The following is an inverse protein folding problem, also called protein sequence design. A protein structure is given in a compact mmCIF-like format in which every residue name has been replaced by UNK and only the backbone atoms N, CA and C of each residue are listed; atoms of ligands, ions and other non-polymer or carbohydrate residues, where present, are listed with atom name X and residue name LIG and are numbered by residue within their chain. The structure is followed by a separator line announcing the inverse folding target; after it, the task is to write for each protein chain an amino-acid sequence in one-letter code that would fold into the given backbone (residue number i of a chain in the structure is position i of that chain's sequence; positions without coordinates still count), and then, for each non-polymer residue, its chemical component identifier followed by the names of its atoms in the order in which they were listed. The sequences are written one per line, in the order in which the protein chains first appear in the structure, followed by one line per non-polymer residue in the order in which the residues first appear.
data_IF_324259477076
#
_entry.id   IF_324259477076
#
_cell.length_a   1.000
_cell.length_b   1.000
_cell.length_c   1.000
_cell.angle_alpha   90.00
_cell.angle_beta   90.00
_cell.angle_gamma   90.00
#
_symmetry.space_group_name_H-M   'P 1'
#
loop_
_entity.id
_entity.type
_entity.pdbx_description
1 polymer ?
#
# COMPACT_ATOMS: atom_id res chain seq x y z
N UNK A 1 -52.57 22.96 26.89
CA UNK A 1 -51.82 21.74 26.83
C UNK A 1 -50.62 21.97 27.52
N UNK A 2 -49.39 21.01 27.90
CA UNK A 2 -48.46 21.30 28.85
C UNK A 2 -47.47 22.49 28.09
N UNK A 3 -47.46 22.51 26.79
CA UNK A 3 -46.52 23.48 26.14
C UNK A 3 -47.38 24.87 26.20
N UNK A 4 -48.28 24.99 26.55
CA UNK A 4 -48.99 26.32 26.90
C UNK A 4 -48.26 26.94 28.32
N UNK A 5 -47.99 25.53 29.35
CA UNK A 5 -47.65 26.17 30.53
C UNK A 5 -46.04 26.24 30.41
N UNK A 6 -45.27 25.59 29.49
CA UNK A 6 -43.55 25.69 28.98
C UNK A 6 -43.56 27.51 28.94
N UNK A 7 -44.36 27.60 27.59
CA UNK A 7 -44.63 28.93 27.06
C UNK A 7 -45.10 30.52 28.13
N UNK A 8 -45.69 30.22 29.29
CA UNK A 8 -46.34 31.13 30.66
C UNK A 8 -45.29 31.00 31.12
N UNK A 9 -44.23 29.82 31.80
CA UNK A 9 -43.25 29.87 32.83
C UNK A 9 -42.12 30.57 31.88
N UNK A 10 -41.76 30.58 30.76
CA UNK A 10 -40.87 31.39 30.08
C UNK A 10 -40.84 32.81 29.74
N UNK A 11 -42.26 32.93 29.79
CA UNK A 11 -42.52 34.13 29.83
C UNK A 11 -42.31 35.46 31.48
N UNK A 12 -42.90 34.18 32.01
CA UNK A 12 -42.68 34.62 33.65
C UNK A 12 -40.85 34.83 33.73
N UNK A 13 -40.14 34.09 33.22
CA UNK A 13 -38.46 33.77 33.55
C UNK A 13 -38.11 35.11 32.50
N UNK A 14 -38.52 35.47 31.82
CA UNK A 14 -38.08 36.34 30.85
C UNK A 14 -38.11 37.85 31.46
N UNK A 15 -39.84 38.20 31.87
CA UNK A 15 -40.11 39.43 32.78
C UNK A 15 -39.20 39.59 33.81
N UNK A 16 -39.39 38.34 34.99
CA UNK A 16 -38.15 38.55 35.99
C UNK A 16 -36.61 38.85 35.70
N UNK A 17 -36.39 37.93 34.87
CA UNK A 17 -35.13 38.12 34.41
C UNK A 17 -34.51 39.86 33.58
N UNK A 18 -35.49 40.12 33.08
CA UNK A 18 -35.44 41.51 32.78
C UNK A 18 -35.10 42.42 34.12
N UNK A 19 -36.17 42.83 34.87
CA UNK A 19 -36.11 43.38 36.46
C UNK A 19 -34.99 43.03 36.83
N UNK A 20 -34.36 41.86 37.24
CA UNK A 20 -33.40 41.34 38.00
C UNK A 20 -31.94 42.23 37.44
N UNK A 21 -31.78 42.17 35.94
CA UNK A 21 -30.62 42.98 35.34
C UNK A 21 -30.41 44.12 35.39
N UNK A 22 -31.82 44.94 36.04
CA UNK A 22 -31.83 46.19 36.01
C UNK A 22 -31.36 46.85 37.29
N UNK A 23 -31.73 46.13 38.00
CA UNK A 23 -31.25 45.79 40.11
C UNK A 23 -29.78 45.97 40.01
N UNK A 24 -29.16 46.58 41.24
CA UNK A 24 -27.74 46.99 41.40
C UNK A 24 -27.72 45.99 42.65
N UNK A 25 -26.35 45.14 42.92
CA UNK A 25 -26.05 44.69 44.57
C UNK A 25 -26.15 45.69 45.68
N UNK A 26 -27.22 46.19 46.23
CA UNK A 26 -27.24 47.28 47.36
C UNK A 26 -28.44 47.69 47.46
N UNK A 27 -29.65 47.60 45.83
CA UNK A 27 -30.87 47.58 46.19
C UNK A 27 -31.95 46.97 46.57
N UNK A 28 -32.92 47.55 47.44
CA UNK A 28 -33.79 47.09 48.51
C UNK A 28 -34.29 45.93 47.94
N UNK A 29 -34.52 45.62 46.95
CA UNK A 29 -35.58 44.57 45.93
C UNK A 29 -34.54 43.26 45.95
N UNK A 30 -33.00 43.95 45.52
CA UNK A 30 -32.19 43.15 44.46
C UNK A 30 -31.83 41.65 45.02
N UNK A 31 -32.19 41.22 46.29
CA UNK A 31 -32.11 39.86 47.19
C UNK A 31 -33.41 39.09 46.61
N UNK A 32 -34.85 39.87 46.98
CA UNK A 32 -36.10 39.51 46.18
C UNK A 32 -36.15 38.81 44.87
N UNK A 33 -35.26 39.45 44.23
CA UNK A 33 -35.34 39.85 42.55
C UNK A 33 -34.60 38.27 42.10
N UNK A 34 -33.68 38.12 42.71
CA UNK A 34 -32.77 37.04 42.91
C UNK A 34 -33.20 35.58 42.92
N UNK A 35 -33.96 35.84 44.48
CA UNK A 35 -34.97 34.68 44.91
C UNK A 35 -36.16 34.09 43.84
N UNK A 36 -36.95 35.54 43.53
CA UNK A 36 -37.98 35.26 42.26
C UNK A 36 -37.65 34.36 41.07
N UNK A 37 -36.24 35.03 40.83
CA UNK A 37 -35.15 34.61 38.94
C UNK A 37 -35.15 33.12 39.51
N UNK A 38 -34.57 32.56 40.61
CA UNK A 38 -33.94 31.09 40.79
C UNK A 38 -35.29 30.48 41.10
N UNK A 39 -36.52 30.75 41.64
CA UNK A 39 -37.37 30.14 41.59
C UNK A 39 -38.38 30.01 40.42
N UNK A 40 -38.01 31.16 39.24
CA UNK A 40 -38.29 31.08 38.68
C UNK A 40 -37.94 30.15 37.34
N UNK A 41 -36.74 29.89 37.51
CA UNK A 41 -35.40 29.17 35.96
C UNK A 41 -35.96 27.85 36.78
N UNK A 42 -36.37 27.48 38.42
CA UNK A 42 -36.87 25.90 38.61
C UNK A 42 -37.79 25.81 38.19
N UNK A 43 -39.04 26.42 38.43
CA UNK A 43 -40.07 26.34 37.61
C UNK A 43 -40.36 26.26 36.04
N UNK A 44 -40.10 27.37 35.40
CA UNK A 44 -39.52 26.64 34.08
C UNK A 44 -38.90 25.66 33.62
N UNK A 45 -37.71 24.92 34.05
CA UNK A 45 -36.85 24.25 34.19
C UNK A 45 -38.01 22.97 34.37
N UNK A 46 -38.81 22.58 35.48
CA UNK A 46 -39.56 21.44 35.63
C UNK A 46 -40.50 21.62 34.84
N UNK A 47 -41.02 22.84 34.22
CA UNK A 47 -42.61 22.88 33.46
C UNK A 47 -41.73 22.27 31.58
N UNK A 48 -40.86 22.42 31.35
CA UNK A 48 -39.63 22.06 30.49
C UNK A 48 -39.29 20.57 30.45
N UNK A 49 -38.78 19.72 31.61
CA UNK A 49 -38.68 18.67 31.42
C UNK A 49 -39.48 17.27 31.77
N UNK A 50 -40.81 18.49 32.11
CA UNK A 50 -42.41 17.03 32.08
C UNK A 50 -42.83 17.03 30.66
N UNK A 51 -42.52 18.67 29.98
CA UNK A 51 -43.36 18.73 28.81
C UNK A 51 -42.79 18.29 27.75
N UNK A 52 -41.37 18.10 27.77
CA UNK A 52 -40.55 17.22 26.81
C UNK A 52 -40.27 16.05 26.83
N UNK A 53 -40.90 15.09 27.45
CA UNK A 53 -40.57 14.11 28.14
C UNK A 53 -40.67 12.84 26.78
N UNK A 54 -40.75 13.15 25.90
CA UNK A 54 -41.07 11.46 24.46
C UNK A 54 -40.92 12.18 23.66
N UNK A 55 -39.47 10.87 23.06
CA UNK A 55 -38.96 10.89 22.06
C UNK A 55 -39.49 10.54 20.78
N UNK A 56 -40.07 10.97 19.53
CA UNK A 56 -40.02 10.43 18.22
C UNK A 56 -39.25 10.07 17.49
N UNK A 57 -39.22 9.02 16.39
CA UNK A 57 -38.20 8.70 15.98
C UNK A 57 -38.54 7.75 14.61
N UNK A 58 -38.32 7.67 13.56
CA UNK A 58 -38.58 6.47 12.13
C UNK A 58 -37.75 5.30 12.85
N UNK A 59 -39.10 4.54 12.43
CA UNK A 59 -39.08 2.52 12.40
C UNK A 59 -39.57 2.30 11.65
N UNK A 60 -39.24 0.51 11.76
CA UNK A 60 -40.33 -0.40 10.96
C UNK A 60 -41.21 -1.03 11.86
N UNK A 61 -42.27 -1.45 11.87
CA UNK A 61 -43.00 -2.09 12.72
C UNK A 61 -42.72 -4.11 12.55
N UNK A 62 -42.14 -4.37 13.72
CA UNK A 62 -41.44 -5.53 13.76
C UNK A 62 -42.45 -6.53 13.12
N UNK A 63 -43.73 -6.94 13.50
CA UNK A 63 -44.64 -7.67 12.68
C UNK A 63 -44.95 -7.58 11.18
N UNK A 64 -45.04 -6.38 10.60
CA UNK A 64 -45.67 -6.57 9.05
C UNK A 64 -44.43 -5.36 8.55
N UNK A 65 -43.29 -5.07 9.27
CA UNK A 65 -42.24 -4.19 7.97
C UNK A 65 -42.86 -2.74 7.48
N UNK A 66 -44.15 -2.00 8.30
CA UNK A 66 -44.14 -0.87 7.47
C UNK A 66 -43.47 0.09 8.17
N UNK A 67 -43.13 0.97 7.86
CA UNK A 67 -42.53 2.40 8.52
C UNK A 67 -43.27 3.19 9.05
N UNK A 68 -42.94 3.53 10.62
CA UNK A 68 -44.14 4.07 11.29
C UNK A 68 -42.85 5.65 12.46
N UNK A 69 -43.42 5.89 12.68
CA UNK A 69 -43.18 6.64 13.90
C UNK A 69 -43.55 5.88 15.50
N UNK A 70 -42.09 5.75 16.13
CA UNK A 70 -42.57 5.26 17.07
C UNK A 70 -41.86 5.98 18.20
N UNK A 71 -42.31 6.06 19.53
CA UNK A 71 -41.90 7.13 20.49
C UNK A 71 -41.67 6.08 21.95
N UNK A 72 -40.35 6.75 22.19
CA UNK A 72 -39.80 6.37 24.00
C UNK A 72 -39.87 7.53 24.95
N UNK A 73 -40.24 6.99 25.92
CA UNK A 73 -40.36 8.24 26.92
C UNK A 73 -39.30 8.02 27.42
N UNK A 74 -38.89 9.60 28.04
CA UNK A 74 -37.64 9.63 28.86
C UNK A 74 -37.70 9.72 30.01
N UNK A 75 -37.43 8.42 30.91
CA UNK A 75 -37.50 8.62 32.22
C UNK A 75 -37.07 9.22 33.23
N UNK A 76 -37.64 10.28 33.91
CA UNK A 76 -37.50 10.99 34.79
C UNK A 76 -37.46 12.72 33.93
N UNK A 77 -38.09 12.85 33.26
CA UNK A 77 -37.80 14.35 32.14
C UNK A 77 -36.53 14.57 31.95
N UNK A 78 -36.69 15.14 30.96
CA UNK A 78 -35.70 16.05 30.58
C UNK A 78 -34.57 16.58 31.42
N UNK A 79 -33.30 16.79 30.94
CA UNK A 79 -32.11 16.60 31.78
C UNK A 79 -31.70 18.11 31.17
N UNK A 80 -32.09 19.49 32.35
CA UNK A 80 -31.10 20.74 31.72
C UNK A 80 -29.64 20.81 32.13
N UNK A 81 -28.79 20.43 32.36
CA UNK A 81 -27.63 20.39 33.02
C UNK A 81 -27.08 20.65 32.01
N UNK A 82 -25.56 20.66 31.74
CA UNK A 82 -24.17 20.35 30.83
C UNK A 82 -23.00 19.23 30.84
N UNK A 83 -22.95 19.15 30.01
CA UNK A 83 -21.88 17.79 29.19
C UNK A 83 -22.64 16.24 29.94
N UNK A 84 -22.61 15.31 30.45
CA UNK A 84 -23.14 14.61 30.59
C UNK A 84 -24.51 14.43 31.62
N UNK A 85 -24.71 15.70 31.88
CA UNK A 85 -26.19 15.66 32.12
C UNK A 85 -27.33 16.78 31.24
N UNK A 86 -26.60 17.00 30.66
CA UNK A 86 -27.33 17.91 28.87
C UNK A 86 -28.31 17.02 28.61
N UNK A 87 -29.28 17.29 27.65
CA UNK A 87 -30.48 16.90 27.67
C UNK A 87 -29.75 15.90 26.25
N UNK A 88 -29.04 16.44 25.18
CA UNK A 88 -28.56 15.83 24.39
C UNK A 88 -27.75 14.49 24.71
N UNK A 89 -26.82 14.58 25.48
CA UNK A 89 -26.27 13.09 25.96
C UNK A 89 -27.17 12.29 26.17
N UNK A 90 -28.34 12.87 26.92
CA UNK A 90 -29.69 11.81 27.87
C UNK A 90 -30.30 11.43 26.19
N UNK A 91 -30.43 12.09 25.31
CA UNK A 91 -31.34 11.95 24.11
C UNK A 91 -30.47 10.83 23.29
N UNK A 92 -29.36 11.09 22.91
CA UNK A 92 -28.15 9.92 22.62
C UNK A 92 -27.98 8.67 23.14
N UNK A 93 -28.10 8.52 24.48
CA UNK A 93 -28.09 7.73 25.38
C UNK A 93 -29.23 6.43 25.18
N UNK A 94 -30.30 7.19 25.06
CA UNK A 94 -31.64 7.10 24.73
C UNK A 94 -32.04 5.86 23.69
N UNK A 95 -31.29 6.74 22.43
CA UNK A 95 -31.47 6.12 21.05
C UNK A 95 -30.47 4.93 20.96
N UNK A 96 -29.45 5.28 21.42
CA UNK A 96 -28.33 4.08 21.36
C UNK A 96 -28.75 3.00 22.49
N UNK A 97 -29.57 2.96 23.00
CA UNK A 97 -30.60 1.93 23.62
C UNK A 97 -31.34 0.82 22.90
N UNK A 98 -31.51 -0.47 23.82
CA UNK A 98 -32.73 -1.27 23.17
C UNK A 98 -33.64 -0.74 23.45
N UNK A 99 -33.86 0.35 24.26
CA UNK A 99 -35.54 0.91 24.48
C UNK A 99 -35.92 1.35 22.73
N UNK A 100 -34.60 2.01 21.93
CA UNK A 100 -35.24 2.74 20.73
C UNK A 100 -34.57 1.47 19.58
N UNK A 101 -34.23 0.68 19.92
CA UNK A 101 -33.87 -0.15 19.34
C UNK A 101 -32.77 -0.36 18.65
N UNK A 102 -32.01 0.52 19.22
CA UNK A 102 -30.53 0.83 18.80
C UNK A 102 -30.44 2.08 17.23
N UNK A 103 -31.48 2.58 17.55
CA UNK A 103 -32.19 4.25 16.53
C UNK A 103 -30.27 4.82 16.21
N UNK A 104 -29.55 4.83 17.50
CA UNK A 104 -28.42 5.56 17.03
C UNK A 104 -26.96 4.58 17.61
N UNK A 105 -26.14 4.79 16.11
CA UNK A 105 -24.89 4.37 16.79
C UNK A 105 -24.18 5.08 17.44
N UNK A 106 -23.79 4.83 18.56
CA UNK A 106 -23.12 6.16 19.37
C UNK A 106 -21.64 6.35 18.57
N UNK A 107 -21.05 5.05 18.48
CA UNK A 107 -19.58 4.95 17.89
C UNK A 107 -19.36 4.05 17.19
N UNK A 108 -18.24 3.97 15.87
CA UNK A 108 -17.45 3.36 15.44
C UNK A 108 -16.68 2.55 15.99
N UNK A 109 -16.75 1.32 16.06
CA UNK A 109 -15.26 0.38 16.68
C UNK A 109 -15.28 -1.09 16.06
N UNK A 110 -14.08 -1.70 16.18
CA UNK A 110 -13.77 -3.18 15.75
C UNK A 110 -14.80 -3.63 16.52
N UNK A 111 -15.93 -3.67 17.08
CA UNK A 111 -16.42 -4.68 17.87
C UNK A 111 -18.37 -4.50 16.76
N UNK A 112 -18.63 -3.51 16.31
CA UNK A 112 -20.03 -3.18 15.96
C UNK A 112 -19.93 -3.27 13.87
N UNK A 113 -18.48 -2.69 13.75
CA UNK A 113 -18.86 -2.40 11.94
C UNK A 113 -18.47 -3.95 11.25
N UNK A 114 -19.22 -5.19 11.70
CA UNK A 114 -19.72 -6.23 10.86
C UNK A 114 -20.92 -6.06 10.92
N UNK A 115 -21.98 -5.71 12.12
CA UNK A 115 -23.41 -5.72 12.12
C UNK A 115 -23.74 -4.32 10.88
N UNK A 116 -23.08 -3.27 11.48
CA UNK A 116 -22.99 -2.19 10.67
C UNK A 116 -23.02 -2.21 9.10
N UNK A 117 -21.95 -3.34 8.99
CA UNK A 117 -22.03 -3.50 7.22
C UNK A 117 -22.80 -3.96 6.55
N UNK A 118 -23.65 -4.91 7.45
CA UNK A 118 -24.42 -6.56 7.60
C UNK A 118 -25.91 -5.57 7.04
N UNK A 119 -26.05 -4.39 8.05
CA UNK A 119 -27.63 -3.36 8.12
C UNK A 119 -27.43 -2.71 6.89
N UNK A 120 -26.31 -2.31 6.45
CA UNK A 120 -25.97 -1.38 5.44
C UNK A 120 -26.13 -2.26 3.94
N UNK A 121 -25.74 -2.99 3.99
CA UNK A 121 -25.69 -4.05 2.96
C UNK A 121 -26.77 -4.52 2.51
N UNK A 122 -28.09 -4.67 3.50
CA UNK A 122 -29.75 -4.92 3.52
C UNK A 122 -30.60 -3.71 3.55
N UNK A 123 -30.27 -2.74 3.92
CA UNK A 123 -31.18 -1.53 3.87
C UNK A 123 -30.34 -0.49 2.61
N UNK A 124 -29.43 -0.20 2.13
CA UNK A 124 -28.73 0.76 0.90
C UNK A 124 -29.03 0.51 0.09
N UNK A 125 -28.50 -0.72 -0.39
CA UNK A 125 -28.44 -1.64 -1.79
C UNK A 125 -29.73 -1.85 -1.60
N UNK A 126 -29.83 -1.74 -3.49
CA UNK A 126 -31.12 -2.21 -3.81
C UNK A 126 -31.52 -3.73 -4.18
N UNK A 127 -33.07 -4.23 -3.57
CA UNK A 127 -33.20 -5.55 -3.33
C UNK A 127 -33.12 -5.89 -4.32
N UNK A 128 -32.84 -7.83 -4.29
CA UNK A 128 -32.48 -8.86 -5.36
C UNK A 128 -31.33 -9.43 -5.48
N UNK A 129 -31.12 -10.44 -5.68
CA UNK A 129 -29.82 -11.24 -5.20
C UNK A 129 -28.56 -10.17 -6.56
N UNK A 130 -28.85 -10.02 -7.50
CA UNK A 130 -28.05 -9.72 -8.57
C UNK A 130 -27.76 -8.23 -8.74
N UNK A 131 -28.61 -7.17 -7.54
CA UNK A 131 -27.98 -6.01 -7.21
C UNK A 131 -27.37 -5.68 -6.23
N UNK A 132 -26.11 -5.74 -6.77
CA UNK A 132 -24.64 -5.61 -6.05
C UNK A 132 -24.28 -4.18 -6.07
N UNK A 133 -24.74 -3.23 -7.10
CA UNK A 133 -23.80 -2.37 -7.55
C UNK A 133 -24.65 -0.98 -7.39
N UNK A 134 -24.15 -0.08 -7.20
CA UNK A 134 -25.58 1.43 -6.92
C UNK A 134 -24.43 2.57 -6.74
N UNK A 135 -24.92 3.62 -7.30
CA UNK A 135 -24.29 5.16 -7.12
C UNK A 135 -24.10 5.02 -5.40
N UNK A 136 -22.98 5.50 -5.11
CA UNK A 136 -22.66 5.75 -3.75
C UNK A 136 -23.42 6.94 -3.16
N UNK A 137 -24.44 7.88 -4.46
CA UNK A 137 -25.35 8.86 -3.96
C UNK A 137 -26.57 8.03 -3.60
N UNK A 138 -26.89 7.13 -4.16
CA UNK A 138 -28.03 6.71 -3.68
C UNK A 138 -28.19 5.94 -2.72
N UNK A 139 -26.93 5.20 -2.29
CA UNK A 139 -26.88 4.42 -0.81
C UNK A 139 -26.54 5.89 0.13
N UNK A 140 -26.17 6.96 -0.02
CA UNK A 140 -26.73 8.20 1.02
C UNK A 140 -27.63 8.45 1.21
N UNK A 141 -28.82 8.57 0.01
CA UNK A 141 -30.03 9.13 -0.49
C UNK A 141 -31.13 8.03 0.58
N UNK A 142 -30.41 6.95 0.51
CA UNK A 142 -31.47 6.00 1.29
C UNK A 142 -31.06 5.79 2.83
N UNK A 143 -29.50 6.39 2.73
CA UNK A 143 -29.15 6.25 4.34
C UNK A 143 -30.44 7.24 5.12
N UNK A 144 -30.63 8.92 4.35
CA UNK A 144 -31.58 9.50 4.71
C UNK A 144 -32.76 9.66 5.25
N UNK A 145 -33.27 8.33 4.00
CA UNK A 145 -34.91 8.14 3.96
C UNK A 145 -35.42 6.78 4.48
N UNK A 146 -34.45 5.78 4.61
CA UNK A 146 -34.54 4.38 5.40
C UNK A 146 -35.22 4.78 6.64
N UNK A 147 -36.45 4.43 7.14
CA UNK A 147 -36.74 4.35 8.77
C UNK A 147 -36.29 3.18 9.79
N UNK A 148 -35.97 2.14 8.86
CA UNK A 148 -35.24 0.97 9.57
C UNK A 148 -33.51 1.17 9.74
N UNK A 149 -33.24 1.86 8.95
CA UNK A 149 -31.80 2.25 8.54
C UNK A 149 -30.95 2.83 10.13
N UNK A 150 -30.52 2.35 11.09
CA UNK A 150 -29.78 3.21 12.25
C UNK A 150 -29.14 4.03 11.68
N UNK A 151 -28.89 5.48 12.59
CA UNK A 151 -28.34 6.37 12.46
C UNK A 151 -26.75 6.14 12.64
N UNK A 152 -26.17 6.97 11.98
CA UNK A 152 -24.41 6.53 12.17
C UNK A 152 -23.79 7.80 13.02
N UNK A 153 -22.93 7.66 13.25
CA UNK A 153 -22.14 8.83 14.66
C UNK A 153 -21.98 9.99 13.45
N UNK A 154 -22.29 11.01 14.72
CA UNK A 154 -21.64 12.59 13.90
C UNK A 154 -22.51 12.84 12.03
N UNK A 155 -21.75 13.71 11.25
CA UNK A 155 -22.25 13.56 10.25
C UNK A 155 -21.45 13.11 9.15
N UNK A 156 -20.03 12.27 9.59
CA UNK A 156 -19.18 11.53 8.90
C UNK A 156 -19.18 10.09 9.36
N UNK A 157 -20.51 9.53 9.72
CA UNK A 157 -20.70 8.64 10.84
C UNK A 157 -20.43 6.71 9.05
N UNK A 158 -21.17 7.31 7.99
CA UNK A 158 -21.43 6.51 6.68
C UNK A 158 -20.56 6.71 6.09
N UNK A 159 -19.59 7.67 5.82
CA UNK A 159 -18.57 7.73 4.78
C UNK A 159 -17.01 6.60 6.04
N UNK A 160 -16.87 7.20 7.34
CA UNK A 160 -15.96 6.40 7.99
C UNK A 160 -16.24 5.28 7.76
N UNK A 161 -17.75 4.34 7.77
CA UNK A 161 -18.36 2.68 7.46
C UNK A 161 -17.76 2.58 6.46
N UNK A 162 -17.90 3.17 4.83
CA UNK A 162 -17.67 3.03 4.07
C UNK A 162 -15.99 2.84 3.59
N UNK A 163 -15.37 3.74 4.34
CA UNK A 163 -13.93 3.58 4.18
C UNK A 163 -12.89 2.43 4.81
N UNK A 164 -13.66 2.20 6.11
CA UNK A 164 -13.52 0.96 6.02
C UNK A 164 -14.21 -0.81 6.17
N UNK A 165 -14.84 -0.56 5.26
CA UNK A 165 -15.84 -1.44 4.33
C UNK A 165 -14.63 -1.40 3.37
N UNK A 166 -14.35 -0.59 2.26
CA UNK A 166 -13.19 -0.70 1.39
C UNK A 166 -11.71 -1.19 1.93
N UNK A 167 -11.47 -0.93 2.80
CA UNK A 167 -9.97 -1.47 3.31
C UNK A 167 -10.03 -2.49 3.68
N UNK A 168 -10.89 -3.30 3.79
CA UNK A 168 -11.53 -4.84 4.34
C UNK A 168 -11.66 -5.06 3.49
N UNK A 169 -12.22 -4.84 1.77
CA UNK A 169 -12.09 -5.42 0.23
C UNK A 169 -13.84 -5.71 0.97
N UNK A 170 -14.63 -6.18 1.49
CA UNK A 170 -16.28 -6.06 1.88
C UNK A 170 -16.63 -5.11 0.33
N UNK A 171 -16.25 -3.45 0.50
CA UNK A 171 -16.48 -2.71 -0.95
C UNK A 171 -15.95 -3.11 -1.75
N UNK A 172 -16.67 -1.91 -3.02
CA UNK A 172 -15.09 -1.93 -4.29
C UNK A 172 -16.05 -0.67 -4.51
N UNK A 173 -15.13 0.31 -4.66
CA UNK A 173 -15.74 1.27 -5.25
C UNK A 173 -14.93 1.66 -6.55
N UNK A 174 -16.11 1.77 -7.72
CA UNK A 174 -15.06 2.06 -8.87
C UNK A 174 -14.97 3.31 -9.31
N UNK A 175 -14.73 3.63 -10.30
CA UNK A 175 -13.75 5.16 -10.89
C UNK A 175 -15.05 5.90 -11.11
N UNK A 176 -16.30 5.24 -11.54
CA UNK A 176 -17.66 5.96 -12.06
C UNK A 176 -18.23 6.05 -11.28
N UNK A 177 -17.56 5.68 -9.55
CA UNK A 177 -18.53 6.09 -8.36
C UNK A 177 -19.60 5.30 -7.81
N UNK A 178 -20.28 4.23 -8.93
CA UNK A 178 -20.56 2.80 -8.45
C UNK A 178 -19.43 2.06 -6.89
N UNK A 179 -20.39 1.87 -5.60
CA UNK A 179 -19.91 0.51 -5.44
C UNK A 179 -20.99 -0.37 -4.79
N UNK A 180 -20.13 -1.41 -5.22
CA UNK A 180 -20.54 -2.81 -5.07
C UNK A 180 -20.27 -3.61 -3.74
N UNK A 181 -21.24 -3.86 -3.33
CA UNK A 181 -20.88 -4.92 -2.02
C UNK A 181 -20.78 -6.33 -2.64
N UNK A 182 -20.28 -7.32 -1.80
CA UNK A 182 -19.70 -9.14 -1.48
C UNK A 182 -21.54 -9.58 -2.27
N UNK A 183 -20.88 -10.56 -2.33
CA UNK A 183 -20.05 -12.05 -2.68
C UNK A 183 -19.72 -11.44 -4.19
N UNK A 184 -18.01 -11.21 -3.77
CA UNK A 184 -17.38 -10.66 -5.47
C UNK A 184 -17.08 -12.16 -6.32
N UNK A 185 -17.55 -12.27 -7.49
CA UNK A 185 -16.40 -13.55 -8.12
C UNK A 185 -15.07 -13.52 -7.62
N UNK A 186 -15.32 -14.97 -7.53
CA UNK A 186 -13.68 -15.44 -6.34
C UNK A 186 -12.73 -15.17 -7.81
N UNK A 187 -11.98 -14.61 -7.00
CA UNK A 187 -10.19 -14.33 -7.25
C UNK A 187 -9.89 -15.81 -8.28
N UNK A 188 -9.09 -15.46 -9.38
CA UNK A 188 -8.32 -16.44 -10.25
C UNK A 188 -7.56 -16.94 -9.60
N UNK A 189 -7.04 -18.51 -9.61
CA UNK A 189 -6.04 -19.15 -9.20
C UNK A 189 -4.46 -18.21 -9.98
N UNK A 190 -3.50 -18.17 -8.78
CA UNK A 190 -2.18 -17.26 -9.86
C UNK A 190 -1.01 -18.05 -9.43
N UNK A 191 -0.06 -17.40 -9.87
CA UNK A 191 1.32 -18.00 -9.12
C UNK A 191 1.77 -16.81 -8.93
N UNK A 192 2.67 -16.10 -8.42
CA UNK A 192 3.54 -15.04 -7.68
C UNK A 192 5.30 -15.73 -8.21
N UNK A 193 5.94 -15.03 -9.02
CA UNK A 193 7.45 -15.56 -9.36
C UNK A 193 8.20 -14.51 -8.74
N UNK A 194 8.81 -15.40 -7.84
CA UNK A 194 10.40 -14.49 -7.40
C UNK A 194 11.65 -15.06 -7.61
N UNK A 195 12.89 -14.10 -7.87
CA UNK A 195 13.76 -14.85 -7.94
C UNK A 195 15.01 -15.33 -6.12
N UNK A 196 15.32 -15.94 -6.26
CA UNK A 196 15.88 -16.42 -4.83
C UNK A 196 17.71 -16.18 -5.09
N UNK A 197 18.04 -16.59 -6.57
CA UNK A 197 19.36 -16.89 -6.80
C UNK A 197 19.61 -17.33 -8.21
N UNK A 198 20.72 -16.04 -8.73
CA UNK A 198 20.91 -16.56 -9.59
C UNK A 198 22.39 -17.40 -9.76
N UNK A 199 22.98 -18.31 -10.25
CA UNK A 199 23.81 -18.72 -10.28
C UNK A 199 25.01 -18.30 -11.96
N UNK A 200 25.86 -17.59 -11.87
CA UNK A 200 26.94 -17.24 -12.53
C UNK A 200 27.49 -18.58 -13.58
N UNK A 201 27.55 -18.94 -12.48
CA UNK A 201 28.73 -20.33 -13.23
C UNK A 201 28.14 -21.08 -14.57
N UNK A 202 26.89 -21.76 -13.64
CA UNK A 202 25.82 -22.75 -14.29
C UNK A 202 24.87 -22.11 -15.16
N UNK A 203 24.48 -20.91 -14.90
CA UNK A 203 23.37 -20.36 -15.61
C UNK A 203 22.27 -20.36 -15.58
N UNK A 204 22.17 -21.38 -13.93
CA UNK A 204 20.99 -21.50 -13.39
C UNK A 204 20.08 -20.35 -12.96
N UNK A 205 18.89 -20.25 -12.80
CA UNK A 205 18.27 -19.43 -11.54
C UNK A 205 17.02 -19.98 -10.94
N UNK A 206 17.20 -19.84 -9.78
CA UNK A 206 16.27 -20.28 -8.52
C UNK A 206 15.33 -19.62 -8.29
N UNK A 207 14.10 -20.06 -8.72
CA UNK A 207 12.51 -19.14 -8.28
C UNK A 207 11.94 -19.53 -7.16
N UNK A 208 10.94 -18.94 -6.59
CA UNK A 208 10.13 -19.68 -5.28
C UNK A 208 8.94 -19.10 -6.06
N UNK A 209 7.83 -20.12 -6.04
CA UNK A 209 6.64 -20.02 -7.20
C UNK A 209 5.77 -19.99 -5.43
N UNK A 210 4.81 -18.77 -5.61
CA UNK A 210 3.94 -18.66 -4.51
C UNK A 210 2.26 -18.46 -5.00
N UNK A 211 1.73 -19.87 -4.84
CA UNK A 211 0.20 -20.06 -5.55
C UNK A 211 -0.42 -19.06 -4.83
N UNK A 212 -1.57 -18.22 -5.61
CA UNK A 212 -2.32 -17.64 -4.69
C UNK A 212 -3.77 -17.92 -4.93
N UNK A 213 -4.97 -17.60 -4.18
CA UNK A 213 -6.32 -18.20 -4.46
C UNK A 213 -6.56 -19.70 -4.99
N UNK A 214 -5.39 -20.74 -4.79
CA UNK A 214 -5.38 -21.90 -5.45
C UNK A 214 -5.56 -22.83 -4.38
N UNK A 215 -6.48 -22.66 -2.99
CA UNK A 215 -6.62 -23.69 -2.10
C UNK A 215 -5.69 -24.33 -1.12
N UNK A 216 -5.57 -25.57 -0.60
CA UNK A 216 -4.90 -25.92 0.56
C UNK A 216 -3.52 -26.77 0.00
N UNK A 217 -3.61 -27.44 -1.59
CA UNK A 217 -2.83 -28.47 -2.18
C UNK A 217 -2.88 -27.61 -3.65
N UNK A 218 -2.34 -26.89 -4.04
CA UNK A 218 -2.02 -26.31 -5.29
C UNK A 218 -0.92 -26.60 -6.27
N UNK A 219 -1.39 -26.77 -7.43
CA UNK A 219 -0.37 -27.43 -8.43
C UNK A 219 0.09 -26.38 -9.26
N UNK A 220 1.31 -26.22 -9.16
CA UNK A 220 1.59 -25.13 -10.53
C UNK A 220 2.40 -26.30 -11.08
N UNK A 221 2.17 -25.89 -13.07
CA UNK A 221 2.70 -26.84 -13.95
C UNK A 221 3.84 -25.23 -14.83
N UNK A 222 4.20 -25.38 -15.47
CA UNK A 222 5.00 -25.10 -16.45
C UNK A 222 5.06 -25.31 -17.65
N UNK A 223 5.85 -24.06 -18.82
CA UNK A 223 6.27 -24.39 -19.90
C UNK A 223 7.26 -23.55 -20.56
N UNK A 224 8.07 -23.79 -21.52
CA UNK A 224 8.37 -22.36 -22.00
C UNK A 224 7.78 -21.81 -23.24
N UNK A 225 6.97 -22.45 -23.24
CA UNK A 225 5.29 -21.81 -23.61
C UNK A 225 4.34 -21.19 -23.72
N UNK A 226 3.58 -20.20 -23.79
CA UNK A 226 2.71 -19.54 -23.41
C UNK A 226 1.41 -20.39 -22.97
N UNK A 227 1.00 -21.21 -23.70
CA UNK A 227 -0.50 -22.06 -23.50
C UNK A 227 0.30 -23.16 -22.89
N UNK A 228 0.30 -23.00 -20.91
CA UNK A 228 0.69 -23.93 -20.39
C UNK A 228 -0.75 -24.61 -19.64
N UNK A 229 -0.92 -25.80 -19.46
CA UNK A 229 -2.08 -26.68 -19.35
C UNK A 229 -1.89 -27.72 -18.01
N UNK A 230 -2.21 -28.33 -17.76
CA UNK A 230 -2.19 -29.71 -16.42
C UNK A 230 -1.80 -30.74 -17.04
N UNK A 231 -1.19 -30.78 -18.49
CA UNK A 231 -0.22 -31.72 -19.10
C UNK A 231 0.99 -31.33 -18.95
N UNK A 232 1.67 -30.11 -19.44
CA UNK A 232 2.47 -29.53 -18.86
C UNK A 232 3.42 -30.25 -17.82
N UNK A 233 4.91 -29.62 -17.48
CA UNK A 233 5.40 -30.08 -16.68
C UNK A 233 5.08 -29.32 -15.09
N UNK A 234 4.89 -30.78 -14.45
CA UNK A 234 4.54 -30.25 -13.13
C UNK A 234 6.24 -29.53 -12.53
N UNK A 235 5.44 -28.67 -11.70
CA UNK A 235 6.45 -28.11 -10.60
C UNK A 235 6.26 -28.59 -9.00
N UNK A 236 7.89 -29.71 -8.82
CA UNK A 236 7.73 -30.48 -7.52
C UNK A 236 8.18 -30.13 -6.11
N UNK A 237 8.68 -28.65 -6.58
CA UNK A 237 9.46 -27.82 -5.34
C UNK A 237 9.35 -26.30 -5.58
N UNK A 238 8.01 -25.81 -5.19
CA UNK A 238 7.64 -24.55 -5.52
C UNK A 238 8.56 -23.41 -5.08
N UNK A 239 9.85 -23.74 -3.65
CA UNK A 239 10.37 -22.94 -3.34
C UNK A 239 12.01 -23.36 -3.73
N UNK A 240 12.00 -23.73 -4.39
CA UNK A 240 13.68 -24.13 -5.19
C UNK A 240 13.44 -24.16 -6.61
N UNK A 241 12.52 -23.73 -7.05
CA UNK A 241 12.54 -24.36 -8.55
C UNK A 241 13.62 -23.72 -9.42
N UNK A 242 14.22 -24.52 -9.93
CA UNK A 242 15.80 -24.28 -10.67
C UNK A 242 15.67 -24.53 -12.51
N UNK A 243 15.84 -23.66 -12.86
CA UNK A 243 15.95 -23.47 -14.42
C UNK A 243 17.24 -22.76 -15.27
N UNK A 244 17.38 -22.94 -16.23
CA UNK A 244 18.33 -22.57 -17.18
C UNK A 244 17.86 -21.35 -18.34
N UNK A 245 16.32 -21.66 -18.55
CA UNK A 245 15.56 -21.16 -19.42
C UNK A 245 15.55 -20.01 -19.54
N UNK A 246 15.53 -18.80 -20.27
CA UNK A 246 15.45 -17.29 -20.26
C UNK A 246 14.26 -16.92 -19.92
N UNK A 247 12.79 -17.94 -20.68
CA UNK A 247 11.73 -17.65 -20.54
C UNK A 247 10.85 -18.89 -19.78
N UNK A 248 10.28 -18.17 -18.65
CA UNK A 248 8.74 -19.67 -18.31
C UNK A 248 7.65 -19.12 -18.31
N UNK A 249 6.51 -19.90 -18.40
CA UNK A 249 5.49 -19.32 -18.36
C UNK A 249 4.86 -20.63 -16.97
N UNK A 250 4.27 -20.15 -16.23
CA UNK A 250 4.01 -20.84 -14.84
C UNK A 250 2.06 -21.05 -14.90
N UNK A 251 1.10 -21.58 -14.61
CA UNK A 251 0.18 -21.96 -14.36
C UNK A 251 -0.37 -22.92 -12.96
N UNK A 252 -1.41 -22.30 -12.74
CA UNK A 252 -1.99 -22.84 -11.45
C UNK A 252 -3.21 -23.15 -11.28
N UNK A 253 -3.00 -24.68 -11.03
CA UNK A 253 -4.28 -25.43 -11.33
C UNK A 253 -4.79 -25.59 -9.49
N UNK A 254 -6.03 -24.68 -9.10
CA UNK A 254 -6.63 -25.09 -7.63
C UNK A 254 -7.28 -26.52 -7.58
N UNK A 255 -6.16 -27.63 -7.11
CA UNK A 255 -7.19 -29.27 -6.63
C UNK A 255 -8.95 -28.86 -6.37
N UNK A 256 -8.89 -28.08 -5.79
CA UNK A 256 -10.26 -27.84 -4.93
C UNK A 256 -11.39 -27.31 -5.90
N UNK A 257 -11.11 -27.03 -6.96
CA UNK A 257 -12.02 -26.44 -7.80
C UNK A 257 -12.77 -25.33 -7.72
N UNK A 258 -12.45 -24.22 -6.39
CA UNK A 258 -13.40 -22.88 -5.74
C UNK A 258 -12.87 -21.75 -6.67
N UNK A 259 -11.91 -22.10 -7.05
CA UNK A 259 -11.05 -20.90 -8.05
C UNK A 259 -10.48 -21.36 -9.71
N UNK A 260 -11.64 -20.60 -10.63
CA UNK A 260 -10.68 -20.93 -11.79
C UNK A 260 -9.13 -20.45 -11.52
N UNK A 261 -8.22 -20.87 -12.87
CA UNK A 261 -6.75 -20.80 -12.96
C UNK A 261 -7.12 -19.48 -14.11
N UNK A 262 -6.00 -18.69 -13.46
CA UNK A 262 -5.52 -17.87 -14.60
C UNK A 262 -5.21 -18.08 -15.75
N UNK A 263 -4.67 -17.28 -16.78
CA UNK A 263 -3.37 -16.91 -18.10
C UNK A 263 -2.32 -17.50 -17.10
N UNK A 264 -1.48 -17.92 -17.78
CA UNK A 264 0.19 -18.06 -17.14
C UNK A 264 0.60 -17.37 -16.87
N UNK A 265 1.35 -17.12 -15.83
CA UNK A 265 2.24 -16.03 -15.45
C UNK A 265 3.85 -15.98 -16.40
N UNK A 266 3.74 -15.04 -17.17
CA UNK A 266 4.98 -15.00 -17.70
C UNK A 266 6.29 -14.80 -16.92
N UNK A 267 7.42 -15.15 -16.83
CA UNK A 267 8.82 -14.69 -15.81
C UNK A 267 9.91 -14.92 -17.24
N UNK A 268 10.64 -13.99 -17.05
CA UNK A 268 11.79 -13.44 -17.68
C UNK A 268 12.93 -13.44 -17.17
N UNK A 269 13.75 -13.84 -17.31
CA UNK A 269 15.40 -14.10 -16.80
C UNK A 269 15.96 -12.73 -17.19
N UNK A 270 16.82 -11.84 -16.01
CA UNK A 270 17.45 -10.73 -15.86
C UNK A 270 18.72 -11.62 -16.55
N UNK A 271 18.92 -11.49 -17.84
CA UNK A 271 20.41 -11.81 -18.60
C UNK A 271 21.39 -10.72 -18.13
N UNK A 272 22.58 -11.57 -17.73
CA UNK A 272 23.83 -10.59 -17.80
C UNK A 272 25.09 -10.96 -18.53
N UNK A 273 25.34 -10.05 -19.17
CA UNK A 273 26.38 -10.19 -20.63
C UNK A 273 27.74 -9.26 -19.91
N UNK A 274 28.60 -10.25 -20.18
CA UNK A 274 29.85 -9.71 -19.60
C UNK A 274 31.00 -10.25 -20.63
N UNK A 275 31.96 -9.38 -20.31
CA UNK A 275 33.11 -9.44 -21.56
C UNK A 275 34.20 -9.23 -20.71
N UNK A 276 35.08 -9.84 -21.75
CA UNK A 276 36.64 -10.27 -21.13
C UNK A 276 37.82 -9.81 -22.64
N UNK A 277 38.82 -9.12 -21.90
CA UNK A 277 39.49 -8.59 -23.24
C UNK A 277 40.50 -9.48 -22.67
N UNK A 278 42.15 -9.73 -23.63
CA UNK A 278 42.97 -10.37 -23.00
C UNK A 278 43.93 -10.00 -24.07
N UNK A 279 45.04 -9.61 -23.72
CA UNK A 279 45.96 -9.36 -24.89
C UNK A 279 45.89 -10.99 -25.93
N UNK A 280 46.71 -10.40 -26.85
CA UNK A 280 46.92 -11.10 -28.26
C UNK A 280 48.13 -10.76 -28.94
N UNK A 281 49.33 -11.29 -28.91
CA UNK A 281 49.83 -10.58 -29.51
C UNK A 281 50.12 -9.45 -29.38
N UNK A 282 49.99 -8.73 -31.42
CA UNK A 282 49.64 -7.40 -31.92
C UNK A 282 48.08 -6.54 -31.51
N UNK A 283 47.44 -7.59 -31.07
CA UNK A 283 46.22 -7.37 -30.75
C UNK A 283 45.46 -7.96 -29.53
N UNK A 284 44.34 -7.48 -29.14
CA UNK A 284 43.26 -8.24 -27.81
C UNK A 284 42.15 -8.72 -28.31
N UNK A 285 42.26 -9.77 -27.65
CA UNK A 285 40.98 -11.06 -27.73
C UNK A 285 39.82 -10.58 -26.85
N UNK A 286 38.68 -10.45 -27.41
CA UNK A 286 37.43 -10.82 -26.48
C UNK A 286 36.68 -11.61 -26.78
N UNK A 287 36.47 -11.76 -24.86
CA UNK A 287 35.34 -13.09 -24.90
C UNK A 287 34.18 -12.60 -24.37
N UNK A 288 32.71 -13.04 -24.83
CA UNK A 288 31.80 -12.52 -24.59
C UNK A 288 31.04 -13.85 -23.62
N UNK A 289 30.18 -13.41 -22.93
CA UNK A 289 29.43 -14.22 -22.16
C UNK A 289 28.04 -14.01 -21.50
N UNK A 290 27.23 -14.84 -21.50
CA UNK A 290 25.87 -14.43 -21.07
C UNK A 290 25.25 -15.36 -19.84
N UNK A 291 24.60 -15.12 -19.29
CA UNK A 291 23.99 -15.60 -17.97
C UNK A 291 22.46 -15.25 -17.62
N UNK A 292 21.57 -16.38 -17.73
CA UNK A 292 21.49 -17.60 -18.17
C UNK A 292 22.24 -17.46 -19.58
N UNK A 293 22.68 -18.85 -20.51
CA UNK A 293 22.92 -18.83 -21.95
C UNK A 293 21.77 -18.11 -22.57
N UNK A 294 22.01 -17.65 -23.19
CA UNK A 294 21.66 -16.90 -24.71
C UNK A 294 22.41 -17.23 -25.83
N UNK A 295 21.53 -16.69 -26.89
CA UNK A 295 22.41 -16.11 -27.84
C UNK A 295 22.89 -14.99 -27.92
N UNK A 296 24.08 -14.50 -28.52
CA UNK A 296 24.86 -13.31 -28.22
C UNK A 296 24.90 -13.14 -29.69
N UNK A 297 24.69 -11.49 -30.49
CA UNK A 297 25.12 -10.87 -31.44
C UNK A 297 25.90 -9.43 -30.95
N UNK A 298 26.69 -8.76 -31.82
CA UNK A 298 27.54 -8.00 -31.82
C UNK A 298 28.26 -7.00 -32.49
N UNK A 299 28.22 -5.77 -32.58
CA UNK A 299 28.86 -4.62 -33.56
C UNK A 299 29.71 -3.76 -32.94
N UNK A 300 30.58 -3.89 -33.64
CA UNK A 300 31.97 -2.59 -33.07
C UNK A 300 32.18 -1.36 -34.01
N UNK A 301 31.36 -0.79 -34.78
CA UNK A 301 30.64 -0.03 -35.72
C UNK A 301 29.68 0.88 -35.04
N UNK A 302 29.07 0.51 -33.82
CA UNK A 302 27.95 1.63 -33.70
C UNK A 302 26.23 0.81 -34.41
N UNK A 303 26.38 0.36 -35.19
CA UNK A 303 25.12 -0.38 -35.65
C UNK A 303 24.61 -1.12 -34.47
N UNK A 304 23.04 -1.36 -35.14
CA UNK A 304 22.43 -2.05 -33.81
C UNK A 304 22.88 -3.40 -33.53
N UNK A 305 22.91 -3.89 -32.08
CA UNK A 305 23.78 -5.15 -31.94
C UNK A 305 22.61 -6.30 -32.37
N UNK A 306 21.28 -6.17 -32.72
CA UNK A 306 20.04 -7.06 -33.03
C UNK A 306 20.30 -7.79 -33.73
N UNK A 307 21.07 -7.30 -35.16
CA UNK A 307 20.93 -7.23 -36.28
C UNK A 307 23.03 -7.47 -36.89
N UNK A 308 23.71 -7.50 -35.95
CA UNK A 308 25.19 -7.30 -35.82
C UNK A 308 25.69 -8.91 -36.04
N UNK A 309 26.73 -9.11 -36.25
CA UNK A 309 27.70 -10.11 -36.08
C UNK A 309 26.94 -11.30 -35.12
N UNK A 310 26.86 -12.78 -35.04
CA UNK A 310 26.97 -13.62 -34.49
C UNK A 310 27.87 -13.54 -33.52
N UNK A 311 27.97 -14.09 -32.22
CA UNK A 311 28.85 -14.43 -31.37
C UNK A 311 29.16 -15.79 -31.13
N UNK A 312 29.63 -16.76 -32.08
CA UNK A 312 29.72 -17.92 -32.51
C UNK A 312 31.34 -18.39 -31.78
N UNK A 313 32.53 -17.41 -31.25
CA UNK A 313 33.92 -17.80 -31.08
C UNK A 313 34.45 -16.24 -30.80
N UNK A 314 35.23 -16.47 -29.34
CA UNK A 314 36.50 -14.79 -29.57
C UNK A 314 36.77 -14.24 -30.94
N UNK A 315 36.64 -13.11 -30.66
CA UNK A 315 37.46 -12.12 -31.82
C UNK A 315 38.27 -11.25 -31.21
N UNK A 316 39.05 -11.05 -32.14
CA UNK A 316 40.42 -10.09 -32.23
C UNK A 316 40.29 -8.73 -32.44
N UNK A 317 40.03 -7.39 -31.56
CA UNK A 317 40.38 -6.01 -31.79
C UNK A 317 41.69 -5.10 -31.82
N UNK A 318 41.87 -4.56 -32.16
CA UNK A 318 43.31 -3.56 -32.42
C UNK A 318 43.49 -2.73 -31.22
N UNK A 319 44.55 -2.41 -31.02
CA UNK A 319 45.00 -1.55 -29.86
C UNK A 319 44.38 -0.04 -29.52
N UNK A 320 43.97 0.49 -30.46
CA UNK A 320 42.91 1.65 -30.29
C UNK A 320 41.37 1.35 -29.15
N UNK A 321 40.91 2.39 -28.61
CA UNK A 321 39.83 2.20 -27.66
C UNK A 321 38.58 1.62 -28.95
N UNK A 322 37.73 1.33 -28.52
CA UNK A 322 36.60 0.99 -29.75
C UNK A 322 35.61 0.75 -28.79
N UNK A 323 34.29 0.85 -28.76
CA UNK A 323 32.95 0.71 -28.48
C UNK A 323 32.47 -0.87 -29.50
N UNK A 324 31.65 -1.67 -28.03
CA UNK A 324 31.36 -2.69 -28.63
C UNK A 324 29.88 -2.99 -27.81
N UNK A 325 28.99 -2.86 -28.45
CA UNK A 325 27.75 -2.77 -28.33
C UNK A 325 27.16 -4.59 -28.86
N UNK A 326 26.31 -5.01 -27.31
CA UNK A 326 26.00 -6.48 -27.55
C UNK A 326 24.79 -6.72 -27.43
N UNK A 327 24.05 -7.48 -27.73
CA UNK A 327 22.57 -8.14 -27.69
C UNK A 327 22.47 -9.45 -27.17
N UNK A 328 22.01 -9.71 -26.21
CA UNK A 328 21.51 -11.27 -25.88
C UNK A 328 20.28 -11.61 -25.95
N UNK A 329 19.89 -12.84 -26.51
CA UNK A 329 18.75 -13.39 -26.12
C UNK A 329 18.56 -14.61 -26.21
N UNK A 330 17.36 -15.14 -25.21
CA UNK A 330 17.10 -16.17 -23.91
C UNK A 330 15.77 -16.52 -24.40
N UNK A 331 15.33 -16.58 -25.33
CA UNK A 331 14.02 -17.15 -25.57
C UNK A 331 13.38 -15.84 -26.17
N UNK A 332 12.36 -15.03 -25.31
CA UNK A 332 11.32 -13.82 -25.14
C UNK A 332 12.48 -12.92 -23.97
N UNK A 333 13.10 -13.08 -23.23
CA UNK A 333 14.32 -12.82 -22.82
C UNK A 333 15.52 -12.09 -23.56
N UNK A 334 15.47 -10.65 -23.10
CA UNK A 334 16.66 -10.04 -24.04
C UNK A 334 17.22 -9.30 -23.17
N UNK A 335 18.60 -8.55 -23.61
CA UNK A 335 19.19 -7.35 -23.17
C UNK A 335 20.45 -6.75 -23.86
N UNK A 336 20.47 -5.60 -23.96
CA UNK A 336 21.46 -5.34 -24.43
C UNK A 336 22.61 -4.11 -23.65
N UNK A 337 24.14 -4.84 -24.21
CA UNK A 337 25.19 -3.99 -23.54
C UNK A 337 25.59 -3.40 -24.15
N UNK A 338 26.36 -1.72 -23.95
CA UNK A 338 27.30 -1.11 -24.29
C UNK A 338 28.54 -0.76 -23.70
N UNK A 339 29.47 -1.41 -24.45
CA UNK A 339 30.92 -1.35 -23.47
C UNK A 339 32.23 -0.60 -24.25
N UNK A 340 32.19 0.30 -23.24
CA UNK A 340 33.55 1.29 -24.01
C UNK A 340 34.80 0.39 -23.53
N UNK A 341 35.43 -0.24 -24.80
CA UNK A 341 36.76 -1.08 -23.95
C UNK A 341 38.34 0.09 -24.63
N UNK A 342 38.31 0.18 -23.42
CA UNK A 342 39.75 1.41 -23.79
C UNK A 342 40.99 0.99 -24.77
N UNK A 343 41.98 2.00 -24.67
CA UNK A 343 43.12 1.38 -25.35
C UNK A 343 43.43 0.48 -24.90
N UNK A 344 44.86 -0.22 -25.37
CA UNK A 344 45.68 -0.97 -24.79
C UNK A 344 46.83 -0.25 -23.84
N UNK A 345 46.64 -0.83 -22.42
CA UNK A 345 47.27 -0.33 -21.37
C UNK A 345 46.73 1.01 -20.71
N UNK A 346 45.41 1.56 -20.95
CA UNK A 346 45.22 2.79 -20.26
C UNK A 346 44.26 2.12 -18.81
N UNK A 347 44.69 2.65 -18.04
CA UNK A 347 44.15 2.34 -16.76
C UNK A 347 43.47 3.08 -16.04
N UNK A 348 43.33 4.59 -16.61
CA UNK A 348 42.76 5.98 -16.08
C UNK A 348 40.91 5.93 -16.05
N UNK A 349 40.61 5.77 -15.07
CA UNK A 349 39.51 5.98 -14.73
C UNK A 349 39.15 7.54 -14.83
N UNK A 350 38.33 7.83 -16.22
CA UNK A 350 38.20 9.11 -16.36
C UNK A 350 37.10 9.73 -16.14
N UNK A 351 36.47 10.32 -15.15
CA UNK A 351 35.29 10.18 -14.77
C UNK A 351 35.05 11.91 -14.18
N UNK A 352 33.89 12.35 -15.77
CA UNK A 352 33.02 13.62 -15.82
C UNK A 352 32.62 14.45 -14.31
N UNK A 353 32.44 15.26 -13.56
CA UNK A 353 32.09 15.04 -12.51
C UNK A 353 30.47 15.80 -12.70
N UNK A 354 30.01 16.58 -13.69
CA UNK A 354 29.37 17.08 -13.99
C UNK A 354 27.84 16.44 -14.65
N UNK A 355 28.25 15.55 -15.45
CA UNK A 355 27.37 14.33 -16.47
C UNK A 355 27.06 13.48 -15.11
N UNK A 356 25.98 12.88 -15.50
CA UNK A 356 25.00 11.73 -15.16
C UNK A 356 26.04 10.41 -15.03
N UNK A 357 26.07 9.62 -14.09
CA UNK A 357 26.80 7.89 -14.28
C UNK A 357 25.91 7.17 -13.47
N UNK A 358 26.56 6.00 -14.23
CA UNK A 358 25.87 4.32 -13.58
C UNK A 358 27.12 3.57 -13.29
N UNK A 359 26.69 3.15 -12.32
CA UNK A 359 27.39 1.95 -11.37
C UNK A 359 26.99 0.72 -11.80
N UNK A 360 27.59 -0.08 -13.11
CA UNK A 360 27.22 -1.00 -13.49
C UNK A 360 27.78 -2.46 -12.72
N UNK A 361 27.02 -3.50 -12.57
CA UNK A 361 28.05 -4.86 -12.83
C UNK A 361 28.63 -5.28 -11.72
N UNK A 362 28.89 -4.48 -10.77
CA UNK A 362 28.94 -4.76 -9.35
C UNK A 362 28.15 -4.40 -7.96
N UNK A 363 28.32 -5.87 -7.51
CA UNK A 363 27.85 -6.48 -6.28
C UNK A 363 28.11 -5.35 -4.98
N UNK A 364 27.78 -4.22 -4.70
CA UNK A 364 28.06 -3.47 -3.14
C UNK A 364 28.00 -4.25 -1.92
N UNK A 365 28.12 -4.15 -1.11
CA UNK A 365 28.11 -4.80 -0.25
C UNK A 365 28.18 -3.69 0.90
N UNK A 366 27.24 -3.26 1.49
CA UNK A 366 26.98 -2.22 2.77
C UNK A 366 27.28 -2.95 4.20
N UNK A 367 28.10 -3.46 4.96
CA UNK A 367 28.32 -4.33 5.49
C UNK A 367 28.34 -3.84 7.20
N UNK A 368 27.89 -2.73 7.28
CA UNK A 368 27.74 -2.00 8.41
C UNK A 368 26.51 -1.05 8.49
N UNK A 369 26.30 -0.83 10.01
CA UNK A 369 25.29 0.05 9.52
C UNK A 369 25.50 1.67 9.92
N UNK A 370 26.91 2.00 10.36
CA UNK A 370 27.40 3.40 9.72
C UNK A 370 27.90 3.64 8.44
N UNK A 371 28.05 2.54 7.79
CA UNK A 371 28.12 2.74 6.45
C UNK A 371 26.78 2.99 5.59
N UNK A 372 26.01 2.10 6.02
CA UNK A 372 24.45 2.32 5.18
C UNK A 372 23.92 3.77 5.74
N UNK A 373 24.11 4.34 7.05
CA UNK A 373 23.80 5.32 7.51
C UNK A 373 24.61 6.72 6.77
N UNK A 374 25.72 6.59 6.37
CA UNK A 374 26.22 7.19 5.52
C UNK A 374 26.42 7.26 4.33
N UNK A 375 25.80 6.45 3.68
CA UNK A 375 25.61 6.28 1.91
C UNK A 375 23.86 7.00 2.66
N UNK A 376 22.60 6.64 3.32
CA UNK A 376 21.41 7.31 3.13
C UNK A 376 21.56 8.83 3.49
N UNK A 377 22.47 9.13 4.67
CA UNK A 377 22.27 10.75 5.07
C UNK A 377 22.91 11.15 4.04
N UNK A 378 23.82 10.62 2.59
CA UNK A 378 24.52 11.52 2.03
C UNK A 378 23.37 11.30 0.57
N UNK A 379 22.89 10.67 0.46
CA UNK A 379 21.48 11.10 -1.06
C UNK A 379 20.59 10.65 -0.61
N UNK A 380 19.55 11.08 0.73
CA UNK A 380 18.51 11.49 1.37
C UNK A 380 17.90 12.61 0.42
N UNK A 381 18.29 13.47 0.38
CA UNK A 381 18.04 14.79 -0.12
C UNK A 381 18.08 14.88 -2.12
N UNK A 382 18.67 13.70 -2.34
CA UNK A 382 19.11 13.30 -4.14
C UNK A 382 18.38 12.32 -4.73
N UNK A 383 16.92 12.93 -5.03
CA UNK A 383 16.03 12.20 -5.54
C UNK A 383 16.46 11.23 -7.17
N UNK A 384 17.37 11.92 -7.65
CA UNK A 384 17.85 11.22 -9.03
C UNK A 384 18.68 10.07 -8.30
N UNK A 385 19.54 9.99 -7.76
CA UNK A 385 20.22 8.73 -7.12
C UNK A 385 19.11 7.16 -6.47
N UNK A 386 18.94 6.77 -7.74
CA UNK A 386 18.60 4.94 -7.38
C UNK A 386 19.03 3.93 -7.76
N UNK A 387 19.28 3.15 -6.86
CA UNK A 387 19.74 1.94 -6.26
C UNK A 387 18.46 0.96 -6.90
N UNK A 388 19.50 -0.32 -7.23
CA UNK A 388 18.52 -1.36 -8.06
C UNK A 388 19.36 -2.57 -7.06
N UNK A 389 18.37 -3.50 -7.14
CA UNK A 389 18.52 -4.86 -6.55
C UNK A 389 18.96 -4.85 -5.33
N UNK A 390 18.03 -3.90 -4.45
CA UNK A 390 18.77 -3.54 -3.38
C UNK A 390 18.09 -5.04 -1.76
N UNK A 391 18.83 -5.55 -1.50
CA UNK A 391 18.42 -6.33 0.04
C UNK A 391 19.18 -5.70 1.16
N UNK A 392 17.96 -5.57 2.00
CA UNK A 392 18.11 -5.05 3.55
C UNK A 392 18.03 -6.57 4.46
N UNK A 393 18.91 -6.34 5.10
CA UNK A 393 18.74 -7.29 6.29
C UNK A 393 19.29 -6.34 7.61
N UNK A 394 18.21 -6.64 8.56
CA UNK A 394 17.98 -5.87 10.00
C UNK A 394 17.76 -7.11 11.59
N UNK A 395 18.68 -7.09 11.86
CA UNK A 395 19.01 -8.16 12.67
C UNK A 395 20.01 -8.90 12.47
N UNK A 396 20.36 -10.14 13.71
CA UNK A 396 21.29 -11.00 13.90
C UNK A 396 20.95 -12.41 13.55
N UNK A 397 21.39 -13.20 12.86
CA UNK A 397 20.94 -14.59 12.82
C UNK A 397 19.45 -15.30 12.80
N UNK A 398 19.10 -15.72 13.39
CA UNK A 398 17.68 -16.17 13.02
C UNK A 398 16.73 -15.29 13.42
N UNK A 399 16.94 -14.23 14.24
CA UNK A 399 16.13 -12.95 14.41
C UNK A 399 16.40 -11.95 12.68
N UNK A 400 16.93 -12.62 11.82
CA UNK A 400 17.58 -11.51 10.88
C UNK A 400 15.95 -11.26 9.84
N UNK A 401 15.46 -9.75 9.82
CA UNK A 401 14.49 -10.01 8.45
C UNK A 401 14.91 -8.96 7.31
N UNK A 402 15.05 -10.05 6.57
CA UNK A 402 15.21 -9.51 4.85
C UNK A 402 14.55 -8.78 4.20
N UNK A 403 14.47 -7.53 3.86
CA UNK A 403 13.48 -6.87 2.71
C UNK A 403 14.17 -6.72 1.58
N UNK A 404 13.32 -6.94 0.20
CA UNK A 404 14.04 -7.20 -0.99
C UNK A 404 13.24 -6.38 -2.13
N UNK A 405 14.62 -5.15 -2.82
CA UNK A 405 13.75 -4.41 -3.24
C UNK A 405 14.17 -5.39 -5.30
N UNK A 406 13.64 -6.09 -5.14
CA UNK A 406 14.26 -6.88 -6.44
C UNK A 406 14.48 -6.08 -7.26
N UNK A 407 13.46 -5.63 -8.59
CA UNK A 407 13.87 -4.74 -10.04
C UNK A 407 13.47 -3.26 -9.90
N UNK A 408 12.69 -2.97 -8.60
CA UNK A 408 12.15 -1.78 -8.10
C UNK A 408 13.39 -0.95 -7.67
N UNK A 409 13.44 0.33 -8.61
CA UNK A 409 14.52 1.42 -8.47
C UNK A 409 13.71 1.46 -6.76
N UNK A 410 15.00 2.21 -6.00
CA UNK A 410 14.74 2.64 -4.59
C UNK A 410 15.41 3.89 -4.37
N UNK A 411 15.31 5.09 -3.55
CA UNK A 411 15.75 5.85 -3.19
C UNK A 411 16.88 5.88 -1.35
N UNK A 412 18.00 6.76 -1.05
CA UNK A 412 17.97 6.50 0.08
C UNK A 412 16.65 6.48 1.38
N UNK A 413 15.63 7.68 0.92
CA UNK A 413 15.07 8.14 1.57
C UNK A 413 13.55 6.83 1.82
N UNK A 414 13.30 6.14 0.81
CA UNK A 414 12.81 5.17 0.65
C UNK A 414 13.50 3.63 1.63
N UNK A 415 14.80 4.21 1.49
CA UNK A 415 15.73 2.50 2.04
C UNK A 415 15.23 3.05 3.70
N UNK A 416 15.55 4.63 4.14
CA UNK A 416 15.31 5.11 5.35
C UNK A 416 14.19 4.86 6.12
N UNK A 417 13.08 4.78 5.44
CA UNK A 417 11.57 4.87 5.60
C UNK A 417 11.56 3.24 6.25
N UNK A 418 11.99 2.14 5.23
CA UNK A 418 11.81 0.84 5.45
C UNK A 418 12.43 0.70 6.83
N UNK A 419 13.49 0.44 7.04
CA UNK A 419 14.57 0.52 8.12
C UNK A 419 14.07 1.52 9.64
N UNK A 420 13.32 2.08 9.44
CA UNK A 420 13.17 2.94 10.94
C UNK A 420 11.58 1.81 10.78
N UNK A 421 10.93 1.81 10.07
CA UNK A 421 9.58 0.93 10.21
C UNK A 421 9.68 0.02 11.07
N UNK A 422 10.66 -0.86 10.11
CA UNK A 422 10.66 -2.07 10.66
C UNK A 422 11.36 -2.40 12.12
N UNK A 423 12.24 -1.70 12.22
CA UNK A 423 12.68 -1.20 14.04
C UNK A 423 11.94 -0.80 14.55
N UNK A 424 11.18 0.03 14.51
CA UNK A 424 9.76 0.75 15.43
C UNK A 424 8.92 -0.89 15.38
N UNK A 425 8.54 -1.16 14.31
CA UNK A 425 7.44 -2.15 14.55
C UNK A 425 8.11 -3.70 15.58
N UNK A 426 9.47 -3.67 15.28
CA UNK A 426 10.27 -5.09 15.58
C UNK A 426 10.67 -4.63 17.35
N UNK A 427 10.29 -3.08 17.71
CA UNK A 427 11.08 -2.63 18.79
C UNK A 427 12.38 -2.93 19.47
N UNK A 428 13.18 -2.98 18.03
CA UNK A 428 14.47 -3.11 18.25
C UNK A 428 15.45 -1.99 17.52
N UNK A 429 15.51 -0.51 17.91
CA UNK A 429 15.83 0.44 17.40
C UNK A 429 17.45 0.90 16.64
N UNK A 430 18.07 -0.42 17.76
CA UNK A 430 19.63 -0.40 17.75
C UNK A 430 19.72 -1.90 16.82
N UNK A 431 19.02 -2.68 16.25
CA UNK A 431 19.40 -3.93 15.60
C UNK A 431 20.49 -3.53 14.47
N UNK A 432 21.23 -4.30 13.96
CA UNK A 432 22.27 -4.10 13.05
C UNK A 432 21.71 -4.14 11.80
N UNK A 433 22.25 -3.45 10.76
CA UNK A 433 21.81 -3.19 9.32
C UNK A 433 22.66 -3.68 8.11
N UNK A 434 22.63 -4.58 7.24
CA UNK A 434 23.59 -4.30 6.38
C UNK A 434 22.73 -4.20 4.99
N UNK A 435 23.23 -3.94 3.91
CA UNK A 435 22.32 -3.57 2.71
C UNK A 435 23.46 -4.27 1.60
N UNK A 436 22.74 -4.40 0.75
CA UNK A 436 23.39 -5.58 -0.70
C UNK A 436 22.77 -5.09 -1.57
N UNK A 437 23.59 -3.92 -2.61
CA UNK A 437 22.95 -3.92 -3.88
C UNK A 437 23.59 -4.73 -4.88
N UNK A 438 23.17 -5.22 -5.88
CA UNK A 438 23.15 -6.14 -6.78
C UNK A 438 23.18 -5.50 -8.23
N UNK A 439 22.38 -5.03 -8.56
CA UNK A 439 21.88 -4.53 -9.84
C UNK A 439 22.41 -3.19 -10.23
N UNK A 440 23.48 -2.30 -9.75
CA UNK A 440 23.54 -1.39 -10.17
C UNK A 440 23.10 -0.07 -9.55
N UNK A 441 23.44 1.30 -9.55
CA UNK A 441 23.07 2.46 -9.05
C UNK A 441 23.47 3.73 -10.04
N UNK A 442 22.63 4.21 -9.75
CA UNK A 442 22.17 5.58 -10.81
C UNK A 442 22.38 6.58 -10.25
N UNK A 443 22.94 7.87 -10.83
CA UNK A 443 23.55 8.92 -10.11
C UNK A 443 23.28 10.10 -11.21
N UNK A 444 22.94 11.42 -10.87
CA UNK A 444 22.65 12.81 -11.27
C UNK A 444 23.91 12.80 -11.56
N UNK A 445 25.12 12.90 -11.26
CA UNK A 445 26.53 13.28 -11.70
C UNK A 445 27.41 12.07 -11.49
N UNK A 446 28.66 12.49 -11.79
CA UNK A 446 29.78 11.92 -11.62
C UNK A 446 30.45 12.24 -10.43
N UNK A 447 30.27 12.95 -9.70
CA UNK A 447 30.88 13.71 -8.49
C UNK A 447 29.72 12.95 -7.22
N UNK A 448 28.30 12.49 -7.20
CA UNK A 448 27.91 11.46 -6.56
C UNK A 448 28.30 9.87 -6.38
N UNK A 449 28.52 9.95 -7.79
CA UNK A 449 29.32 8.21 -7.94
C UNK A 449 30.33 8.36 -7.23
N UNK A 450 31.12 9.18 -6.93
CA UNK A 450 32.99 9.50 -6.26
C UNK A 450 32.43 9.45 -5.14
N UNK A 451 31.52 9.83 -4.37
CA UNK A 451 30.89 10.24 -3.14
C UNK A 451 30.79 8.67 -2.74
N UNK A 452 29.72 8.70 -3.47
CA UNK A 452 29.13 7.34 -3.26
C UNK A 452 30.28 5.58 -3.08
N UNK A 453 31.38 5.97 -3.88
CA UNK A 453 32.36 4.92 -3.95
C UNK A 453 33.32 4.82 -2.64
N UNK A 454 33.49 6.14 -2.28
CA UNK A 454 34.22 6.86 -0.97
C UNK A 454 33.27 6.03 0.18
N UNK A 455 31.89 6.40 0.13
CA UNK A 455 31.49 6.15 1.33
C UNK A 455 31.21 4.55 1.48
N UNK A 456 31.26 3.64 0.47
CA UNK A 456 30.79 2.33 0.37
C UNK A 456 32.29 1.84 -0.12
N UNK A 457 33.71 2.38 0.04
CA UNK A 457 34.96 1.82 0.42
C UNK A 457 35.31 1.10 -1.05
N UNK A 458 34.40 1.23 -1.95
CA UNK A 458 34.61 0.88 -3.24
C UNK A 458 35.61 1.37 -4.20
N UNK A 459 36.62 0.63 -4.71
CA UNK A 459 38.00 1.64 -6.09
C UNK A 459 36.96 1.16 -6.72
N UNK A 460 36.99 2.17 -7.83
CA UNK A 460 36.46 2.33 -9.00
C UNK A 460 37.11 1.78 -10.27
N UNK A 461 36.69 0.96 -11.41
CA UNK A 461 37.68 0.52 -12.35
C UNK A 461 37.40 0.91 -13.39
N UNK A 462 37.90 1.15 -15.07
CA UNK A 462 37.47 1.73 -16.03
C UNK A 462 36.48 0.09 -16.38
N UNK A 463 35.30 0.49 -17.16
CA UNK A 463 34.41 -0.68 -17.13
C UNK A 463 33.36 -0.56 -15.88
N UNK A 464 33.29 -0.54 -14.86
CA UNK A 464 32.67 -0.63 -14.05
C UNK A 464 31.19 1.00 -13.97
N UNK A 465 31.43 1.91 -14.74
CA UNK A 465 31.35 2.76 -14.57
C UNK A 465 30.54 3.41 -16.06
N UNK A 466 29.81 4.09 -16.90
CA UNK A 466 29.36 4.06 -17.80
C UNK A 466 28.22 5.91 -17.68
N UNK A 467 29.22 6.76 -18.49
CA UNK A 467 28.71 8.14 -17.91
C UNK A 467 27.94 8.37 -19.90
N UNK A 468 26.92 9.26 -19.96
CA UNK A 468 26.57 9.37 -21.60
C UNK A 468 27.61 10.63 -21.87
N UNK A 469 27.58 10.68 -22.92
CA UNK A 469 28.29 11.56 -23.80
C UNK A 469 27.42 12.80 -23.69
#
# INVERSE_FOLDING_TARGET
LLADAVEERLRELYAIEQIHKRLKSGDTLFEEARDRYEESEDRFSKALSAAYNRLYFPANDPLDGRDMLTGVTIDQGLKLGQGDQSAETQIEKLLASPRADYKLVAELSKDNFDECFAQAEEYLWPSGKDNRRTPWKDVATRAKCSPIWPWMPGAGGLDTLKTEALKQGRWRLGEDGYIEKGPFPKDKATVNVSVIIIKPETGETVLSLTPRHAGDSPVVYWSIKADVSDKDNKVEDLDNFSSTEGTLYFWVKDTSGQHESAAATRWLADLKIRHQVEPAADKRRVTLAATPYADIYYTLDGSTPKDGTRYDAPFEIGSASCRLLVFARAGEANKTADFQIPASGDKTVQIVDSKPARLQSKRVALDTTDRVFSVINRFRDQPGTRFKGVRVDIGEGENTVTVRFQEREVTATMIEGVVNSLREVLKELDAPLNITIADGIAFDTGFALKEFAKLAGIELKPGDINQEE
#
